data_IF_664250024856
#
_entry.id   IF_664250024856
#
_cell.length_a   1.000
_cell.length_b   1.000
_cell.length_c   1.000
_cell.angle_alpha   90.00
_cell.angle_beta   90.00
_cell.angle_gamma   90.00
#
_symmetry.space_group_name_H-M   'P 1'
#
loop_
_entity.id
_entity.type
_entity.pdbx_description
1 polymer ?
#
# COMPACT_ATOMS: atom_id res chain seq x y z
N UNK A 1 -20.08 -1.87 -20.85
CA UNK A 1 -20.15 0.00 -20.51
C UNK A 1 -20.34 0.12 -18.98
N UNK A 2 -20.95 -0.68 -18.49
CA UNK A 2 -22.05 -0.40 -17.08
C UNK A 2 -20.67 -0.58 -15.85
N UNK A 3 -19.12 -1.37 -16.32
CA UNK A 3 -18.31 -1.27 -15.48
C UNK A 3 -16.74 -0.06 -15.08
N UNK A 4 -17.06 0.45 -15.98
CA UNK A 4 -15.80 2.29 -16.42
C UNK A 4 -16.85 3.06 -15.29
N UNK A 5 -18.01 3.06 -15.31
CA UNK A 5 -18.39 4.27 -14.56
C UNK A 5 -18.62 4.11 -12.85
N UNK A 6 -18.04 2.82 -12.43
CA UNK A 6 -17.78 2.24 -11.11
C UNK A 6 -16.49 3.08 -10.59
N UNK A 7 -15.79 3.10 -11.15
CA UNK A 7 -14.14 3.48 -10.69
C UNK A 7 -13.59 5.19 -10.92
N UNK A 8 -14.80 5.70 -11.53
CA UNK A 8 -14.80 6.81 -11.44
C UNK A 8 -15.35 7.63 -10.47
N UNK A 9 -16.34 7.23 -9.35
CA UNK A 9 -16.71 7.24 -8.55
C UNK A 9 -15.71 7.38 -7.36
N UNK A 10 -14.58 7.25 -7.27
CA UNK A 10 -13.76 7.15 -5.87
C UNK A 10 -13.12 8.20 -5.69
N UNK A 11 -13.22 9.38 -6.49
CA UNK A 11 -12.10 10.05 -6.66
C UNK A 11 -12.82 11.89 -6.08
N UNK A 12 -14.41 12.04 -6.67
CA UNK A 12 -15.19 13.18 -5.95
C UNK A 12 -14.91 13.32 -4.13
N UNK A 13 -14.75 13.76 -3.80
CA UNK A 13 -14.29 14.04 -2.52
C UNK A 13 -16.24 14.22 -1.93
N UNK A 14 -16.96 13.91 -2.55
CA UNK A 14 -18.74 14.68 -2.17
C UNK A 14 -19.32 13.26 -1.23
N UNK A 15 -19.28 11.99 -1.60
CA UNK A 15 -19.64 11.17 -0.56
C UNK A 15 -19.98 11.25 0.93
N UNK A 16 -18.23 11.37 1.92
CA UNK A 16 -17.86 11.48 2.89
C UNK A 16 -18.87 12.73 3.65
N UNK A 17 -18.70 13.37 3.26
CA UNK A 17 -19.84 14.79 4.13
C UNK A 17 -21.07 14.58 3.81
N UNK A 18 -21.87 14.10 2.67
CA UNK A 18 -23.16 13.77 2.85
C UNK A 18 -23.63 12.70 3.73
N UNK A 19 -22.75 12.15 3.88
CA UNK A 19 -23.21 11.17 5.26
C UNK A 19 -22.69 11.61 6.72
N UNK A 20 -21.87 12.09 6.64
CA UNK A 20 -21.67 13.16 7.82
C UNK A 20 -22.57 14.41 8.16
N UNK A 21 -23.26 14.74 7.27
CA UNK A 21 -24.32 16.15 7.52
C UNK A 21 -25.55 15.84 7.06
N UNK A 22 -26.08 14.31 6.99
CA UNK A 22 -27.26 13.42 6.94
C UNK A 22 -27.51 13.23 8.76
N UNK A 23 -26.78 13.26 9.57
CA UNK A 23 -27.16 12.90 10.74
C UNK A 23 -27.52 13.89 11.79
N UNK A 24 -26.87 14.96 11.27
CA UNK A 24 -27.28 16.35 12.34
C UNK A 24 -27.59 17.41 11.87
N UNK A 25 -28.77 18.02 11.84
CA UNK A 25 -29.38 19.37 10.94
C UNK A 25 -28.26 20.77 11.86
N UNK A 26 -27.84 20.13 12.68
CA UNK A 26 -26.60 21.70 13.56
C UNK A 26 -25.18 21.53 12.74
N UNK A 27 -25.38 20.46 12.09
CA UNK A 27 -23.74 20.83 11.17
C UNK A 27 -23.50 21.69 10.53
N UNK A 28 -23.54 22.79 10.42
CA UNK A 28 -23.07 23.46 8.47
C UNK A 28 -21.77 23.29 7.97
N UNK A 29 -22.18 22.70 6.45
CA UNK A 29 -21.02 22.08 5.39
C UNK A 29 -20.11 23.74 5.21
N UNK A 30 -18.86 23.41 5.81
CA UNK A 30 -17.88 24.09 5.18
C UNK A 30 -17.72 24.35 3.90
N UNK A 31 -17.52 26.02 3.40
CA UNK A 31 -16.91 26.47 2.17
C UNK A 31 -16.19 25.36 1.36
N UNK A 32 -16.32 25.38 0.27
CA UNK A 32 -15.28 24.58 -0.45
C UNK A 32 -13.81 24.99 -0.55
N UNK A 33 -13.45 25.94 -0.48
CA UNK A 33 -11.88 26.38 -0.49
C UNK A 33 -11.71 25.88 1.52
N UNK A 34 -12.51 25.82 1.82
CA UNK A 34 -12.05 25.67 3.29
C UNK A 34 -11.97 23.84 3.76
N UNK A 35 -12.17 22.98 2.53
CA UNK A 35 -12.51 21.33 2.92
C UNK A 35 -11.19 21.05 2.50
N UNK A 36 -10.82 20.43 3.92
CA UNK A 36 -9.27 19.32 3.65
C UNK A 36 -9.86 17.98 2.65
N UNK A 37 -9.10 18.27 1.54
CA UNK A 37 -9.48 16.91 0.56
C UNK A 37 -8.02 16.25 0.47
N UNK A 38 -8.11 14.57 0.14
CA UNK A 38 -7.16 13.79 0.36
C UNK A 38 -5.69 14.44 -0.21
N UNK A 39 -5.90 14.65 -1.17
CA UNK A 39 -4.81 15.79 -1.81
C UNK A 39 -4.45 16.65 -0.86
N UNK A 40 -4.67 17.90 -0.63
CA UNK A 40 -4.64 18.70 0.83
C UNK A 40 -3.48 18.04 1.89
N UNK A 41 -4.16 16.73 2.15
CA UNK A 41 -3.63 16.14 3.39
C UNK A 41 -2.12 15.84 3.70
N UNK A 42 -1.87 15.78 1.86
CA UNK A 42 -0.52 15.24 1.72
C UNK A 42 0.42 16.72 1.78
N UNK A 43 -0.24 17.58 0.98
CA UNK A 43 0.89 18.41 0.51
C UNK A 43 1.02 19.24 1.77
N UNK A 44 0.49 19.42 3.20
CA UNK A 44 0.39 20.00 4.04
C UNK A 44 1.21 18.83 5.49
N UNK A 45 1.84 17.59 5.20
CA UNK A 45 2.02 16.66 5.94
C UNK A 45 3.67 17.05 6.89
N UNK A 46 3.46 16.60 7.96
CA UNK A 46 4.88 17.15 8.49
C UNK A 46 6.12 15.88 7.34
N UNK A 47 7.22 16.55 7.73
CA UNK A 47 7.98 16.19 6.58
C UNK A 47 8.68 14.56 6.83
N UNK A 48 9.03 13.98 8.09
CA UNK A 48 9.12 12.80 8.29
C UNK A 48 7.64 11.91 7.91
N UNK A 49 6.92 12.50 8.11
CA UNK A 49 5.37 11.37 8.17
C UNK A 49 5.46 11.36 6.31
N UNK A 50 5.33 13.04 5.72
CA UNK A 50 5.34 12.99 4.49
C UNK A 50 6.32 11.85 3.61
N UNK A 51 7.91 12.05 4.41
CA UNK A 51 8.88 10.69 3.34
C UNK A 51 8.67 9.25 3.37
N UNK A 52 7.73 9.20 5.16
CA UNK A 52 7.24 8.05 5.06
C UNK A 52 5.83 7.38 3.69
N UNK A 53 5.08 7.89 4.12
CA UNK A 53 4.46 7.99 3.15
C UNK A 53 5.28 7.80 1.38
N UNK A 54 6.14 8.66 1.17
CA UNK A 54 6.67 8.38 -0.24
C UNK A 54 7.35 7.37 -0.26
N UNK A 55 8.08 6.67 0.68
CA UNK A 55 8.83 5.47 0.71
C UNK A 55 7.37 4.40 0.66
N UNK A 56 6.59 4.33 1.42
CA UNK A 56 5.33 3.36 1.62
C UNK A 56 4.73 3.13 -0.43
N UNK A 57 4.66 4.42 -0.56
CA UNK A 57 4.38 4.39 -2.11
C UNK A 57 4.94 3.94 -3.44
N UNK A 58 6.28 4.49 -2.83
CA UNK A 58 7.22 3.38 -3.51
C UNK A 58 7.56 2.56 -3.32
N UNK A 59 7.37 1.62 -2.81
CA UNK A 59 6.96 0.03 -2.34
C UNK A 59 6.18 -0.59 -2.72
N UNK A 60 4.88 0.33 -2.88
CA UNK A 60 3.99 -0.16 -3.21
C UNK A 60 3.75 -0.49 -4.89
N UNK A 61 4.67 0.54 -5.89
CA UNK A 61 5.11 0.42 -6.98
C UNK A 61 6.24 0.07 -7.06
N UNK A 62 7.33 -0.96 -6.25
CA UNK A 62 8.14 -1.82 -6.44
C UNK A 62 7.46 -3.10 -6.45
N UNK A 63 6.78 -2.71 -5.29
CA UNK A 63 6.12 -4.85 -5.18
C UNK A 63 5.27 -4.86 -6.56
N UNK A 64 4.13 -3.94 -6.49
CA UNK A 64 3.56 -4.28 -8.12
C UNK A 64 4.65 -4.49 -9.44
N UNK A 65 5.23 -3.87 -9.85
CA UNK A 65 6.53 -3.91 -11.19
C UNK A 65 7.67 -5.22 -10.68
N UNK A 66 7.46 -5.72 -9.43
CA UNK A 66 8.54 -6.71 -9.33
C UNK A 66 8.11 -7.57 -9.46
N UNK A 67 6.25 -8.22 -9.38
CA UNK A 67 5.81 -8.68 -9.42
C UNK A 67 5.03 -8.96 -10.73
N UNK A 68 4.87 -8.03 -11.32
CA UNK A 68 4.48 -7.62 -13.02
C UNK A 68 5.64 -8.49 -13.63
N UNK A 69 6.38 -7.55 -13.71
CA UNK A 69 8.33 -7.92 -14.64
C UNK A 69 8.33 -9.24 -14.02
N UNK A 70 8.18 -10.00 -13.38
CA UNK A 70 8.86 -11.38 -12.82
C UNK A 70 7.53 -11.96 -13.60
N UNK A 71 6.44 -12.02 -13.61
CA UNK A 71 5.45 -12.97 -14.16
C UNK A 71 5.49 -13.11 -15.64
N UNK A 72 5.68 -12.27 -16.35
CA UNK A 72 5.88 -12.06 -17.68
C UNK A 72 7.18 -13.18 -18.21
N UNK A 73 8.28 -13.12 -17.36
CA UNK A 73 9.56 -14.07 -17.41
C UNK A 73 9.16 -15.27 -17.70
N UNK A 74 9.69 -16.26 -18.92
CA UNK A 74 9.32 -17.70 -19.13
C UNK A 74 10.52 -18.38 -18.42
N UNK A 75 10.93 -19.51 -17.37
CA UNK A 75 11.79 -20.07 -17.04
C UNK A 75 12.73 -19.57 -16.01
N UNK A 76 12.68 -18.39 -15.53
CA UNK A 76 13.71 -17.53 -15.19
C UNK A 76 13.50 -17.78 -13.61
N UNK A 77 14.40 -18.41 -12.79
CA UNK A 77 13.79 -18.42 -11.25
C UNK A 77 13.91 -16.99 -10.68
N UNK A 78 13.10 -15.86 -9.93
CA UNK A 78 13.13 -14.45 -9.22
C UNK A 78 13.41 -14.62 -7.85
N UNK A 79 14.77 -15.27 -7.67
CA UNK A 79 15.40 -14.91 -6.40
C UNK A 79 15.56 -13.82 -5.87
N UNK A 80 16.49 -12.59 -6.66
CA UNK A 80 16.01 -11.47 -5.65
C UNK A 80 14.53 -11.09 -5.65
N UNK A 81 13.78 -10.88 -6.56
CA UNK A 81 12.55 -10.11 -6.19
C UNK A 81 12.15 -10.86 -5.54
N UNK A 82 11.85 -11.82 -5.51
CA UNK A 82 11.21 -13.21 -4.02
C UNK A 82 11.59 -12.10 -2.52
N UNK A 83 12.98 -11.86 -2.66
CA UNK A 83 13.32 -11.57 -1.11
C UNK A 83 12.91 -10.15 -1.31
N UNK A 84 13.33 -9.38 -2.15
CA UNK A 84 12.28 -7.46 -2.22
C UNK A 84 10.68 -8.09 -1.31
N UNK A 85 9.88 -8.37 -2.44
CA UNK A 85 8.85 -8.72 -1.87
C UNK A 85 8.44 -9.39 -0.84
N UNK A 86 9.28 -10.42 -0.19
CA UNK A 86 9.30 -10.71 1.45
C UNK A 86 9.49 -9.78 2.30
N UNK A 87 10.37 -8.83 2.07
CA UNK A 87 10.92 -7.91 2.88
C UNK A 87 9.97 -6.71 3.04
N UNK A 88 9.63 -6.22 1.66
CA UNK A 88 8.00 -5.38 1.65
C UNK A 88 6.93 -5.54 2.11
N UNK A 89 6.51 -7.65 2.19
CA UNK A 89 5.97 -7.91 2.86
C UNK A 89 5.53 -8.00 4.53
N UNK A 90 6.92 -7.90 4.74
CA UNK A 90 6.93 -7.51 6.99
C UNK A 90 6.95 -5.85 6.62
N UNK A 91 7.82 -5.18 5.86
CA UNK A 91 8.29 -4.09 6.66
C UNK A 91 7.21 -3.03 6.56
N UNK A 92 6.89 -2.60 5.38
CA UNK A 92 5.83 -1.93 4.95
C UNK A 92 5.01 -1.57 6.12
N UNK A 93 3.90 -2.89 6.82
CA UNK A 93 3.02 -2.59 7.64
C UNK A 93 3.24 -1.65 8.96
N UNK A 94 4.43 -2.25 9.31
CA UNK A 94 5.32 -1.76 10.68
C UNK A 94 5.87 -0.39 10.18
N UNK A 95 6.01 0.12 9.16
CA UNK A 95 6.31 1.26 8.45
C UNK A 95 5.45 2.66 8.76
N UNK A 96 4.32 1.71 8.18
CA UNK A 96 2.97 2.56 8.33
C UNK A 96 2.73 2.83 9.81
N UNK A 97 2.65 1.80 10.62
CA UNK A 97 2.35 1.69 11.69
C UNK A 97 2.68 2.77 12.19
N UNK A 98 4.09 2.62 11.90
CA UNK A 98 5.03 3.28 13.15
C UNK A 98 5.11 5.32 12.53
N UNK A 99 4.87 5.39 11.58
CA UNK A 99 5.26 7.06 11.21
C UNK A 99 3.37 7.19 11.65
N UNK A 100 2.29 6.41 11.34
CA UNK A 100 1.15 6.94 11.85
C UNK A 100 1.23 7.26 13.64
N UNK A 101 1.62 6.57 14.25
CA UNK A 101 2.17 6.64 15.92
C UNK A 101 2.67 7.83 15.79
N UNK A 102 3.97 8.35 15.21
CA UNK A 102 4.28 9.33 15.64
C UNK A 102 3.92 10.98 15.16
N UNK A 103 2.73 10.39 13.94
CA UNK A 103 2.23 12.07 13.33
C UNK A 103 0.76 11.84 14.52
N UNK A 104 0.42 11.41 15.26
CA UNK A 104 -0.89 11.18 16.16
C UNK A 104 -0.45 11.61 17.45
N UNK A 105 1.03 10.85 17.91
CA UNK A 105 1.90 11.51 19.10
C UNK A 105 2.49 12.86 18.68
N UNK A 106 3.03 13.46 17.44
CA UNK A 106 3.31 15.12 17.63
C UNK A 106 2.21 15.77 17.76
N UNK A 107 0.52 15.64 17.18
CA UNK A 107 -0.60 16.15 17.04
C UNK A 107 -0.71 16.64 18.59
N UNK A 108 -0.88 15.70 19.23
CA UNK A 108 -1.09 15.19 21.27
C UNK A 108 0.07 16.75 21.58
N UNK A 109 0.87 16.52 21.07
CA UNK A 109 1.97 17.25 22.17
C UNK A 109 1.97 18.54 21.64
N UNK A 110 1.42 18.96 20.32
CA UNK A 110 0.83 20.37 19.86
C UNK A 110 -0.33 20.66 20.63
N UNK A 111 -0.91 19.61 20.91
CA UNK A 111 -2.69 20.04 21.32
C UNK A 111 -2.09 20.26 23.28
N UNK A 112 -1.41 19.95 23.40
CA UNK A 112 -1.26 20.78 25.02
C UNK A 112 -0.47 21.19 25.61
N UNK A 113 0.43 21.75 24.30
CA UNK A 113 1.10 22.91 24.58
C UNK A 113 -0.28 24.52 24.43
N UNK A 114 -1.05 24.29 23.81
CA UNK A 114 -1.83 25.57 23.04
C UNK A 114 -3.08 25.87 24.94
N UNK A 115 -3.26 27.34 24.83
CA UNK A 115 -4.14 27.70 25.51
C UNK A 115 -5.23 29.12 24.54
N UNK A 116 -6.21 28.97 24.81
CA UNK A 116 -7.18 28.07 25.02
C UNK A 116 -7.68 26.61 24.70
N UNK A 117 -8.01 25.69 24.76
CA UNK A 117 -8.14 24.18 24.17
C UNK A 117 -8.72 24.29 22.94
N UNK A 118 -7.89 24.40 21.88
CA UNK A 118 -8.44 23.87 20.91
C UNK A 118 -9.50 22.93 20.39
N UNK A 119 -10.33 23.12 19.16
CA UNK A 119 -11.60 22.63 18.88
C UNK A 119 -10.49 20.65 17.91
N UNK A 120 -11.88 20.09 18.05
CA UNK A 120 -11.34 18.98 17.18
C UNK A 120 -11.26 19.04 15.85
N UNK A 121 -11.35 19.99 15.27
CA UNK A 121 -11.28 19.89 13.60
C UNK A 121 -9.85 20.47 13.54
N UNK A 122 -8.92 20.89 14.39
CA UNK A 122 -7.82 21.07 14.12
C UNK A 122 -6.77 19.69 14.13
N UNK A 123 -7.06 18.85 15.02
CA UNK A 123 -6.83 17.39 14.77
C UNK A 123 -6.97 16.41 13.42
N UNK A 124 -8.09 17.14 12.77
CA UNK A 124 -8.92 16.34 11.88
C UNK A 124 -7.48 16.18 10.58
N UNK A 125 -6.69 17.08 9.86
CA UNK A 125 -5.53 16.92 9.28
C UNK A 125 -4.77 15.69 9.35
N UNK A 126 -3.88 15.42 11.09
CA UNK A 126 -2.79 14.96 11.11
C UNK A 126 -3.44 13.47 11.68
N UNK A 127 -5.21 13.29 11.80
CA UNK A 127 -5.81 11.94 11.93
C UNK A 127 -5.71 11.34 10.65
N UNK A 128 -6.14 12.08 9.24
CA UNK A 128 -5.90 11.86 7.91
C UNK A 128 -4.36 11.17 7.15
N UNK A 129 -3.85 11.59 7.97
CA UNK A 129 -2.23 11.92 7.53
C UNK A 129 -1.88 10.45 7.79
N UNK A 130 -2.44 10.15 9.50
CA UNK A 130 -1.79 8.63 10.22
C UNK A 130 -2.77 7.45 9.40
N UNK A 131 -3.65 7.56 8.92
CA UNK A 131 -4.98 6.33 8.12
C UNK A 131 -4.39 6.32 7.20
N UNK A 132 -3.33 7.48 6.32
CA UNK A 132 -3.20 7.38 4.98
C UNK A 132 -2.08 6.24 5.30
N UNK A 133 -0.96 6.72 6.11
CA UNK A 133 0.27 5.90 6.60
C UNK A 133 -0.22 4.06 6.66
N UNK A 134 -0.82 4.61 7.48
CA UNK A 134 -1.61 2.60 7.58
C UNK A 134 -2.09 1.89 6.34
N UNK A 135 -2.93 2.64 5.80
CA UNK A 135 -3.88 2.44 4.54
C UNK A 135 -2.13 1.69 3.74
N UNK A 136 -1.28 2.97 3.20
CA UNK A 136 -0.31 2.33 2.60
C UNK A 136 0.63 1.41 2.81
N UNK A 137 1.21 1.34 4.25
CA UNK A 137 1.86 -0.15 4.71
C UNK A 137 1.13 -1.23 4.27
N UNK A 138 -0.56 -1.07 4.99
CA UNK A 138 -1.16 -2.51 4.45
C UNK A 138 -1.13 -2.84 2.81
N UNK A 139 -1.30 -2.02 2.01
CA UNK A 139 -1.43 -1.75 0.87
C UNK A 139 -0.47 -2.34 -0.32
N UNK A 140 1.25 -2.10 0.49
CA UNK A 140 1.98 -2.34 -0.24
C UNK A 140 2.57 -3.80 0.15
N UNK A 141 1.85 -4.25 1.34
CA UNK A 141 2.11 -5.69 1.70
C UNK A 141 1.30 -6.56 1.21
N UNK A 142 -0.46 -6.26 1.35
CA UNK A 142 -0.90 -7.15 0.45
C UNK A 142 0.07 -7.26 -0.56
N UNK A 143 0.33 -6.83 -1.92
CA UNK A 143 0.77 -6.71 -2.93
C UNK A 143 1.68 -7.84 -2.93
N UNK A 144 2.52 -6.85 -2.28
CA UNK A 144 4.07 -7.75 -2.12
C UNK A 144 3.57 -9.25 -1.46
N UNK A 145 2.73 -9.71 -0.85
CA UNK A 145 2.97 -11.16 -0.24
C UNK A 145 2.29 -11.73 -1.22
N UNK A 146 1.27 -11.09 -1.91
CA UNK A 146 0.20 -12.11 -3.37
C UNK A 146 1.41 -12.03 -4.11
N UNK A 147 2.32 -11.37 -4.62
CA UNK A 147 3.43 -11.38 -5.62
C UNK A 147 4.07 -12.52 -4.77
N UNK A 148 4.43 -12.78 -3.61
CA UNK A 148 5.65 -13.81 -3.48
C UNK A 148 5.31 -14.98 -3.71
N UNK A 149 3.17 -15.03 -2.86
CA UNK A 149 3.08 -16.72 -3.32
C UNK A 149 2.76 -16.94 -4.65
N UNK A 150 2.57 -16.05 -5.18
CA UNK A 150 2.57 -16.15 -6.70
C UNK A 150 3.60 -16.91 -7.54
N UNK A 151 4.80 -16.08 -7.26
CA UNK A 151 5.77 -16.23 -8.14
C UNK A 151 6.96 -17.65 -6.97
N UNK A 152 6.66 -17.63 -5.95
CA UNK A 152 7.38 -19.27 -5.67
C UNK A 152 6.10 -20.62 -6.05
N UNK A 153 4.99 -20.29 -6.14
CA UNK A 153 3.75 -21.24 -6.69
C UNK A 153 4.32 -21.58 -8.16
N UNK A 154 5.17 -21.06 -9.12
CA UNK A 154 5.44 -21.17 -10.36
C UNK A 154 7.13 -21.40 -10.23
N UNK A 155 7.60 -21.03 -9.25
CA UNK A 155 9.16 -21.64 -8.91
C UNK A 155 9.01 -23.56 -8.64
N UNK A 156 8.02 -23.69 -8.08
CA UNK A 156 7.85 -25.20 -7.79
C UNK A 156 7.27 -25.82 -8.58
N UNK A 157 6.63 -25.09 -9.68
CA UNK A 157 6.39 -26.24 -10.79
C UNK A 157 7.17 -26.22 -11.81
N UNK A 158 8.20 -25.67 -11.99
CA UNK A 158 9.70 -25.06 -12.34
C UNK A 158 10.25 -26.37 -12.25
N UNK A 159 10.23 -26.90 -10.67
CA UNK A 159 11.28 -27.37 -9.91
C UNK A 159 10.73 -28.81 -9.84
N UNK A 160 9.34 -28.86 -10.06
CA UNK A 160 9.10 -30.20 -10.01
C UNK A 160 8.83 -30.65 -11.80
N UNK A 161 9.14 -29.62 -12.84
CA UNK A 161 9.61 -30.24 -14.38
C UNK A 161 10.89 -30.58 -14.08
N UNK A 162 11.68 -30.31 -13.85
CA UNK A 162 13.76 -30.36 -13.90
C UNK A 162 13.71 -31.45 -13.50
N UNK A 163 13.49 -32.66 -13.04
CA UNK A 163 14.06 -34.20 -13.02
C UNK A 163 13.54 -35.33 -14.03
N UNK A 164 11.97 -34.79 -15.21
CA UNK A 164 11.52 -35.21 -16.58
C UNK A 164 12.60 -35.03 -17.29
N UNK A 165 12.83 -33.27 -17.30
CA UNK A 165 14.14 -32.74 -18.62
C UNK A 165 15.87 -33.90 -18.09
N UNK A 166 16.06 -33.91 -17.09
CA UNK A 166 17.26 -35.15 -16.95
C UNK A 166 17.46 -36.29 -17.41
N UNK A 167 15.98 -37.09 -16.95
CA UNK A 167 15.65 -38.05 -17.43
C UNK A 167 15.13 -38.38 -18.78
N UNK A 168 14.82 -37.41 -19.61
CA UNK A 168 14.66 -37.56 -21.21
C UNK A 168 16.37 -37.14 -21.63
N UNK A 169 16.87 -36.00 -21.17
CA UNK A 169 18.17 -36.05 -21.46
C UNK A 169 19.48 -36.85 -21.38
N UNK A 170 19.34 -37.69 -20.80
CA UNK A 170 19.69 -39.07 -20.71
C UNK A 170 20.20 -39.68 -21.94
N UNK A 171 22.31 -39.93 -21.63
CA UNK A 171 22.15 -40.34 -23.53
C UNK A 171 21.89 -42.02 -23.49
N UNK A 172 20.86 -42.25 -24.72
CA UNK A 172 19.92 -43.63 -25.29
C UNK A 172 21.44 -44.61 -25.45
N UNK A 173 23.14 -44.07 -25.09
CA UNK A 173 23.87 -45.09 -25.40
C UNK A 173 24.19 -45.92 -23.72
N UNK A 174 23.36 -45.61 -23.01
CA UNK A 174 23.27 -46.25 -21.45
C UNK A 174 22.07 -47.48 -21.35
N UNK A 175 21.41 -47.58 -22.58
CA UNK A 175 20.26 -48.74 -22.26
C UNK A 175 20.51 -49.64 -23.11
N UNK A 176 21.49 -50.21 -24.09
CA UNK A 176 22.03 -51.23 -25.44
C UNK A 176 23.14 -51.58 -24.78
N UNK A 177 23.72 -51.55 -23.55
CA UNK A 177 24.41 -52.81 -22.82
C UNK A 177 24.10 -53.87 -21.77
#
# INVERSE_FOLDING_TARGET
MRKLLFLTLAVTAVPALAWAAAGDPALTVLPPDQRLTGLLVVSHAKPLVLVAMIVLLAAVIAAAALWVAQATRPAHRPESALGWLSAIAAGAPMLGLSAAAYGLMDGCIGIANLRPVPSLSILAPGLAEAFFCIMLGCLASAIASVGDRHLKARLHVLDAAAPADRAAAAPLSRTMA
#
